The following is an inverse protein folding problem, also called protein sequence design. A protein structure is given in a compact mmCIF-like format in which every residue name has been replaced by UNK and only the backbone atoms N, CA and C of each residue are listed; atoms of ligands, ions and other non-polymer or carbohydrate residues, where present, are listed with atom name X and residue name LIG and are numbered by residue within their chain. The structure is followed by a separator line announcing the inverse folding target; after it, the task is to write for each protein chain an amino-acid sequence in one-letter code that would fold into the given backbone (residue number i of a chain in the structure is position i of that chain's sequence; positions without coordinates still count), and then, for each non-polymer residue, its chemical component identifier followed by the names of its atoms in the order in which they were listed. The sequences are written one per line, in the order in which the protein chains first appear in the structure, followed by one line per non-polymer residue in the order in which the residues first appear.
data_IF_699626166331
#
_entry.id   IF_699626166331
#
_cell.length_a   1.000
_cell.length_b   1.000
_cell.length_c   1.000
_cell.angle_alpha   90.00
_cell.angle_beta   90.00
_cell.angle_gamma   90.00
#
_symmetry.space_group_name_H-M   'P 1'
#
loop_
_entity.id
_entity.type
_entity.pdbx_description
1 polymer ?
#
# COMPACT_ATOMS: atom_id res chain seq x y z
N UNK A 1 -15.36 -24.90 -5.32
CA UNK A 1 -13.97 -24.87 -4.98
C UNK A 1 -12.84 -24.74 -5.82
N UNK A 2 -12.55 -23.62 -6.13
CA UNK A 2 -11.14 -23.85 -7.28
C UNK A 2 -10.46 -22.21 -7.11
N UNK A 3 -9.19 -23.02 -7.60
CA UNK A 3 -7.91 -21.42 -7.13
C UNK A 3 -8.22 -21.15 -9.23
N UNK A 4 -8.65 -19.91 -8.94
CA UNK A 4 -7.93 -19.08 -9.93
C UNK A 4 -7.17 -18.70 -10.36
N UNK A 5 -5.76 -19.09 -10.70
CA UNK A 5 -4.42 -18.76 -11.37
C UNK A 5 -4.76 -18.51 -12.86
N UNK A 6 -4.55 -16.94 -13.20
CA UNK A 6 -4.64 -16.59 -14.47
C UNK A 6 -3.07 -16.66 -14.98
N UNK A 7 -2.68 -17.27 -15.69
CA UNK A 7 -1.43 -17.44 -16.66
C UNK A 7 -1.14 -17.54 -18.09
N UNK A 8 0.13 -17.30 -18.87
CA UNK A 8 -0.30 -17.79 -19.98
C UNK A 8 -0.46 -19.05 -20.36
N UNK A 9 -0.65 -19.77 -21.25
CA UNK A 9 -0.72 -21.22 -21.33
C UNK A 9 0.56 -21.97 -21.32
N UNK A 10 1.02 -21.85 -21.95
CA UNK A 10 3.20 -21.98 -21.88
C UNK A 10 4.02 -21.66 -20.69
N UNK A 11 2.92 -20.99 -19.45
CA UNK A 11 3.73 -20.62 -18.10
C UNK A 11 2.80 -21.88 -17.23
N UNK A 12 1.97 -22.60 -17.61
CA UNK A 12 1.23 -23.05 -16.35
C UNK A 12 2.15 -24.05 -16.15
N UNK A 13 3.09 -24.87 -16.97
CA UNK A 13 3.83 -26.46 -16.65
C UNK A 13 5.12 -25.95 -15.64
N UNK A 14 5.14 -24.48 -15.44
CA UNK A 14 6.62 -23.87 -14.44
C UNK A 14 5.86 -23.88 -13.24
N UNK A 15 4.55 -23.53 -13.17
CA UNK A 15 4.09 -23.41 -11.73
C UNK A 15 4.07 -24.65 -10.80
N UNK A 16 4.77 -24.16 -9.53
CA UNK A 16 5.50 -25.12 -8.63
C UNK A 16 4.73 -24.82 -7.40
N UNK A 17 3.79 -23.98 -7.18
CA UNK A 17 3.32 -23.61 -5.56
C UNK A 17 2.14 -24.03 -5.48
N UNK A 18 1.93 -25.38 -4.36
CA UNK A 18 1.10 -25.84 -4.04
C UNK A 18 0.05 -24.84 -3.41
N UNK A 19 -1.34 -24.79 -3.82
CA UNK A 19 -2.02 -23.67 -3.23
C UNK A 19 -2.57 -23.96 -1.67
N UNK A 20 -1.75 -23.62 -0.73
CA UNK A 20 -2.04 -24.09 0.45
C UNK A 20 -3.21 -23.22 0.80
N UNK A 21 -4.76 -23.72 0.49
CA UNK A 21 -6.08 -22.53 1.77
C UNK A 21 -5.61 -22.92 2.95
N UNK A 22 -4.70 -21.52 3.42
CA UNK A 22 -5.14 -21.56 4.81
C UNK A 22 -6.05 -20.52 4.53
N UNK A 23 -7.39 -20.77 5.24
CA UNK A 23 -8.49 -19.57 5.68
C UNK A 23 -8.55 -18.08 5.63
N UNK A 24 -8.30 -17.10 5.08
CA UNK A 24 -8.46 -15.76 4.94
C UNK A 24 -9.62 -15.48 4.17
N UNK A 25 -10.48 -14.72 4.95
CA UNK A 25 -12.01 -14.64 4.87
C UNK A 25 -11.85 -13.89 3.59
N UNK A 26 -12.58 -14.33 2.54
CA UNK A 26 -12.09 -14.08 1.34
C UNK A 26 -12.63 -12.26 0.99
N UNK A 27 -10.99 -11.60 0.86
CA UNK A 27 -11.92 -10.79 -0.04
C UNK A 27 -12.39 -10.41 -1.77
N UNK A 28 -13.38 -10.21 -1.63
CA UNK A 28 -14.16 -10.45 -2.84
C UNK A 28 -13.30 -10.30 -3.46
N UNK A 29 -12.80 -10.32 -5.12
CA UNK A 29 -12.54 -10.16 -6.45
C UNK A 29 -13.11 -8.44 -6.83
N UNK A 30 -13.25 -7.46 -5.83
CA UNK A 30 -13.10 -6.19 -6.40
C UNK A 30 -11.51 -5.74 -6.14
N UNK A 31 -11.09 -5.13 -7.11
CA UNK A 31 -9.85 -4.83 -7.30
C UNK A 31 -8.80 -3.82 -6.16
N UNK A 32 -9.16 -4.45 -5.01
CA UNK A 32 -8.50 -3.27 -3.70
C UNK A 32 -7.94 -3.91 -2.87
N UNK A 33 -6.88 -3.91 -2.72
CA UNK A 33 -6.41 -4.03 -1.39
C UNK A 33 -7.19 -3.18 -0.39
N UNK A 34 -6.93 -4.04 1.07
CA UNK A 34 -7.22 -3.68 2.51
C UNK A 34 -7.34 -2.48 2.60
N UNK A 35 -5.50 -1.96 2.31
CA UNK A 35 -5.09 -0.76 2.64
C UNK A 35 -4.67 -0.40 1.33
N UNK A 36 -3.25 -0.86 0.86
CA UNK A 36 -2.54 -0.47 -0.43
C UNK A 36 -3.68 -0.60 -1.63
N UNK A 37 -3.95 0.47 -2.39
CA UNK A 37 -5.02 0.27 -4.19
C UNK A 37 -6.25 -0.29 -3.07
N UNK A 38 -7.02 -0.19 -1.91
CA UNK A 38 -7.96 0.27 -1.73
C UNK A 38 -8.54 1.73 -1.90
N UNK A 39 -9.88 1.99 -2.36
CA UNK A 39 -10.72 3.47 -2.74
C UNK A 39 -10.49 4.43 -1.55
N UNK A 40 -9.85 5.41 -1.54
CA UNK A 40 -9.59 6.85 -0.60
C UNK A 40 -10.64 6.54 0.43
N UNK A 41 -11.98 6.77 -0.22
CA UNK A 41 -13.61 6.91 0.37
C UNK A 41 -13.66 6.37 1.28
N UNK A 42 -13.16 4.81 0.80
CA UNK A 42 -13.48 3.68 2.04
C UNK A 42 -12.15 3.55 3.32
N UNK A 43 -11.24 4.14 3.05
CA UNK A 43 -10.40 4.35 4.13
C UNK A 43 -11.25 5.57 5.36
N UNK A 44 -11.47 6.95 4.86
CA UNK A 44 -11.72 7.72 5.68
C UNK A 44 -13.50 7.77 6.31
N UNK A 45 -13.45 8.51 7.50
CA UNK A 45 -15.24 8.50 7.59
C UNK A 45 -15.11 10.00 8.18
N UNK A 46 -16.33 10.56 9.06
CA UNK A 46 -16.34 11.92 9.48
C UNK A 46 -15.15 12.35 11.16
N UNK A 47 -15.03 11.40 11.19
CA UNK A 47 -13.75 11.42 12.47
C UNK A 47 -12.33 11.30 12.28
N UNK A 48 -12.21 10.64 10.44
CA UNK A 48 -10.88 10.67 10.32
C UNK A 48 -11.00 10.79 8.84
N UNK A 49 -10.40 12.28 8.64
CA UNK A 49 -10.61 13.00 7.81
C UNK A 49 -9.38 12.59 6.77
N UNK A 50 -8.04 11.44 7.09
CA UNK A 50 -6.98 11.37 6.67
C UNK A 50 -6.79 9.50 6.71
N UNK A 51 -7.08 8.70 5.92
CA UNK A 51 -6.57 7.49 6.53
C UNK A 51 -5.67 7.42 7.51
N UNK A 52 -5.89 6.09 9.00
CA UNK A 52 -4.80 6.40 9.62
C UNK A 52 -3.98 5.82 9.85
N UNK A 53 -3.59 4.99 8.68
CA UNK A 53 -2.32 4.15 7.88
C UNK A 53 -1.68 4.96 7.51
N UNK A 54 -1.97 6.50 6.56
CA UNK A 54 -1.20 7.51 6.06
C UNK A 54 -0.75 8.79 7.08
N UNK A 55 -1.74 8.62 8.03
CA UNK A 55 -1.19 9.21 9.12
C UNK A 55 0.14 9.11 9.76
N UNK A 56 0.11 7.64 10.30
CA UNK A 56 1.27 7.37 11.08
C UNK A 56 2.65 7.20 10.30
N UNK A 57 1.98 6.88 8.80
CA UNK A 57 3.48 6.75 7.92
C UNK A 57 3.89 8.42 7.96
N UNK A 58 3.44 9.63 7.87
CA UNK A 58 3.45 10.53 7.59
C UNK A 58 4.51 10.98 9.09
N UNK A 59 3.40 10.80 10.19
CA UNK A 59 3.95 11.27 11.24
C UNK A 59 5.64 10.94 11.91
N UNK A 60 5.76 9.00 11.42
CA UNK A 60 6.78 8.47 11.51
C UNK A 60 8.14 8.97 10.59
N UNK A 61 7.62 9.45 9.62
CA UNK A 61 8.58 10.13 8.81
C UNK A 61 9.00 11.51 9.49
N UNK A 62 8.01 12.55 9.78
CA UNK A 62 8.29 13.59 9.69
C UNK A 62 9.20 13.72 11.15
N UNK A 63 8.97 12.79 12.18
CA UNK A 63 9.54 12.96 13.10
C UNK A 63 11.13 11.95 13.40
N UNK A 64 11.55 11.98 11.92
CA UNK A 64 12.51 10.85 11.48
C UNK A 64 13.52 11.41 10.98
N UNK A 65 13.19 12.01 9.49
CA UNK A 65 13.74 12.50 8.45
C UNK A 65 14.45 13.64 8.26
N UNK A 66 14.26 14.50 9.59
CA UNK A 66 15.12 15.76 9.11
C UNK A 66 16.78 15.53 8.96
N UNK A 67 17.24 14.34 9.43
CA UNK A 67 19.08 14.38 8.57
C UNK A 67 19.00 13.19 7.86
N UNK A 68 17.86 12.53 7.76
CA UNK A 68 17.71 11.42 6.49
C UNK A 68 18.38 12.22 5.26
N UNK A 69 19.71 11.21 4.15
CA UNK A 69 19.71 12.09 3.02
C UNK A 69 18.82 10.90 1.57
N UNK A 70 18.16 12.11 0.96
CA UNK A 70 17.62 11.85 -0.27
C UNK A 70 15.95 11.20 0.24
N UNK A 71 15.25 11.70 1.27
CA UNK A 71 13.94 11.53 1.70
C UNK A 71 12.93 11.36 0.36
N UNK A 72 11.99 10.42 0.59
CA UNK A 72 11.31 10.26 -1.01
C UNK A 72 12.22 10.19 -2.04
N UNK A 73 13.30 10.02 -2.26
CA UNK A 73 14.16 10.18 -3.58
C UNK A 73 14.90 8.64 -3.51
N UNK A 74 15.65 8.39 -2.59
CA UNK A 74 16.56 7.29 -2.47
C UNK A 74 14.84 6.07 -1.94
N UNK A 75 14.66 4.86 -2.32
CA UNK A 75 14.02 3.63 -2.03
C UNK A 75 14.75 2.91 -1.11
N UNK A 76 13.70 2.33 0.36
CA UNK A 76 14.20 1.57 1.57
C UNK A 76 14.54 0.27 0.60
N UNK A 77 14.88 -0.34 1.57
CA UNK A 77 15.47 -2.05 1.48
C UNK A 77 13.86 -2.97 0.84
N UNK A 78 13.78 -3.47 -0.48
CA UNK A 78 12.91 -3.93 -1.06
C UNK A 78 12.13 -5.32 -0.19
N UNK A 79 12.93 -6.06 0.53
CA UNK A 79 12.90 -6.99 1.51
C UNK A 79 11.92 -6.43 2.75
N UNK A 80 12.61 -5.55 3.39
CA UNK A 80 11.76 -4.80 4.67
C UNK A 80 10.50 -3.79 4.41
N UNK A 81 10.31 -3.12 3.04
CA UNK A 81 8.95 -2.65 2.49
C UNK A 81 7.92 -4.02 1.91
N UNK A 82 8.74 -4.70 1.67
CA UNK A 82 7.34 -6.72 1.48
C UNK A 82 7.15 -6.83 2.89
N UNK A 83 8.31 -7.07 3.93
CA UNK A 83 7.69 -7.80 4.99
C UNK A 83 7.22 -6.54 5.75
N UNK A 84 7.29 -5.24 6.31
CA UNK A 84 6.36 -3.88 6.69
C UNK A 84 5.03 -3.85 6.02
N UNK A 85 5.25 -4.16 4.71
CA UNK A 85 4.00 -3.90 3.99
C UNK A 85 2.71 -5.28 4.79
N UNK A 86 3.27 -6.24 4.53
CA UNK A 86 2.82 -7.83 5.24
C UNK A 86 1.88 -7.42 6.24
N UNK A 87 2.87 -6.84 7.23
CA UNK A 87 2.91 -6.53 8.78
C UNK A 87 1.32 -5.77 8.46
N UNK A 88 1.35 -4.68 7.62
CA UNK A 88 0.29 -3.97 7.84
C UNK A 88 -1.54 -4.70 7.05
N UNK A 89 -1.18 -5.17 6.13
CA UNK A 89 -2.33 -6.16 5.52
C UNK A 89 -2.89 -7.43 5.94
N UNK A 90 -1.69 -7.33 6.92
CA UNK A 90 -2.50 -8.57 8.07
C UNK A 90 -3.00 -8.56 9.39
N UNK A 91 -2.73 -6.84 9.80
CA UNK A 91 -3.23 -6.31 11.42
C UNK A 91 -4.21 -6.30 10.90
N UNK A 92 -4.98 -6.76 12.56
CA UNK A 92 -6.25 -6.45 12.49
C UNK A 92 -6.92 -5.00 12.54
N UNK A 93 -5.61 -4.03 13.12
CA UNK A 93 -5.80 -2.74 13.45
C UNK A 93 -4.87 -2.15 13.10
N UNK A 94 -4.68 -1.01 13.01
CA UNK A 94 -3.83 -0.17 12.52
C UNK A 94 -2.92 0.64 13.53
N UNK A 95 -3.39 0.34 14.52
CA UNK A 95 -2.70 0.77 16.05
C UNK A 95 -1.78 -0.07 16.31
N UNK A 96 -2.56 -1.76 16.06
CA UNK A 96 -1.19 -2.87 16.43
C UNK A 96 0.10 -2.30 16.03
N UNK A 97 0.23 -1.88 14.50
CA UNK A 97 1.62 -1.86 13.73
C UNK A 97 2.41 -0.82 14.52
N UNK A 98 3.45 -1.49 15.22
CA UNK A 98 4.66 -0.69 15.38
C UNK A 98 5.59 -0.34 14.04
N UNK A 99 6.04 0.98 14.19
CA UNK A 99 6.54 1.25 13.16
C UNK A 99 8.14 2.28 13.33
N UNK A 100 8.53 2.35 14.83
CA UNK A 100 9.46 2.74 15.25
C UNK A 100 11.02 2.21 14.79
N UNK A 101 11.31 1.25 14.56
CA UNK A 101 12.55 0.63 14.03
C UNK A 101 12.57 0.53 12.68
N UNK A 102 11.35 1.17 12.17
CA UNK A 102 11.29 0.48 10.27
C UNK A 102 11.74 2.48 9.77
N UNK A 103 12.92 1.58 9.19
CA UNK A 103 13.66 2.57 8.55
C UNK A 103 12.59 3.95 7.41
N UNK A 104 13.67 5.21 7.24
CA UNK A 104 12.75 6.45 7.05
C UNK A 104 12.43 6.07 5.12
N UNK A 105 13.43 5.35 4.59
CA UNK A 105 13.39 5.05 3.42
C UNK A 105 12.37 3.98 2.84
N UNK A 106 12.29 2.78 4.38
CA UNK A 106 11.13 1.94 3.98
C UNK A 106 10.02 2.97 4.23
N UNK A 107 9.43 3.58 4.87
CA UNK A 107 8.54 3.89 5.51
C UNK A 107 7.86 4.94 4.22
N UNK A 108 9.19 5.64 3.64
CA UNK A 108 8.38 7.10 2.39
C UNK A 108 8.04 5.79 1.62
N UNK A 109 9.30 4.74 0.77
CA UNK A 109 8.45 3.96 -0.08
C UNK A 109 7.01 3.18 0.14
N UNK A 110 6.42 3.29 1.40
CA UNK A 110 5.43 2.52 1.83
C UNK A 110 4.19 3.76 1.17
N UNK A 111 4.72 5.16 1.70
CA UNK A 111 3.97 6.53 1.76
C UNK A 111 3.65 6.05 0.04
N UNK A 112 4.82 5.95 -0.95
CA UNK A 112 4.97 6.52 -2.43
C UNK A 112 3.83 5.11 -2.80
N UNK A 113 3.94 4.25 -2.45
CA UNK A 113 3.29 2.92 -2.57
C UNK A 113 1.41 2.87 -2.93
N UNK A 114 1.26 3.53 -1.38
CA UNK A 114 -0.22 3.54 -0.97
C UNK A 114 -0.57 4.34 -2.09
N UNK A 115 0.05 6.05 -2.34
CA UNK A 115 -0.42 6.72 -3.22
C UNK A 115 -0.44 6.59 -5.10
N UNK A 116 0.57 5.45 -5.20
CA UNK A 116 0.64 5.02 -6.51
C UNK A 116 -0.29 3.89 -6.91
N UNK A 117 -1.22 3.42 -5.72
CA UNK A 117 -1.57 1.69 -6.40
C UNK A 117 -3.22 2.25 -5.89
N UNK A 118 -3.31 3.35 -5.41
CA UNK A 118 -4.72 3.91 -5.46
C UNK A 118 -5.25 3.92 -6.35
N UNK A 119 -7.05 3.09 -6.75
CA UNK A 119 -7.78 2.72 -8.15
C UNK A 119 -7.70 4.38 -8.19
N UNK A 120 -8.25 5.27 -7.63
CA UNK A 120 -8.11 6.72 -8.48
C UNK A 120 -6.49 7.52 -7.70
N UNK A 121 -6.02 8.57 -8.47
CA UNK A 121 -5.30 9.62 -8.64
C UNK A 121 -5.36 10.22 -7.30
N UNK A 122 -4.45 10.70 -6.19
CA UNK A 122 -4.82 11.86 -5.34
C UNK A 122 -5.38 12.92 -5.98
N UNK A 123 -5.06 13.35 -7.57
CA UNK A 123 -4.90 14.04 -8.55
C UNK A 123 -6.03 13.60 -9.20
N UNK A 124 -7.32 13.51 -8.98
CA UNK A 124 -8.38 12.55 -10.13
C UNK A 124 -8.26 12.67 -11.59
N UNK A 125 -8.67 11.72 -12.12
CA UNK A 125 -9.00 11.82 -13.54
C UNK A 125 -9.23 13.08 -13.87
N UNK A 126 -10.75 13.57 -13.12
CA UNK A 126 -11.39 14.56 -13.54
C UNK A 126 -10.64 16.00 -13.53
N UNK A 127 -10.25 16.22 -12.50
CA UNK A 127 -9.08 17.41 -12.24
C UNK A 127 -7.76 17.57 -12.78
N UNK A 128 -7.34 16.32 -13.38
CA UNK A 128 -6.16 16.49 -14.58
C UNK A 128 -5.64 17.48 -15.43
N UNK A 129 -6.18 17.36 -16.53
CA UNK A 129 -6.87 18.21 -17.43
C UNK A 129 -6.56 20.29 -16.63
N UNK A 130 -7.40 20.12 -15.71
CA UNK A 130 -7.02 21.48 -14.96
C UNK A 130 -5.85 21.53 -14.47
N UNK A 131 -5.54 21.09 -14.16
CA UNK A 131 -3.83 21.19 -13.19
C UNK A 131 -3.03 21.38 -14.68
N UNK A 132 -2.81 20.49 -15.92
CA UNK A 132 -1.79 20.71 -16.79
C UNK A 132 -2.44 22.18 -17.61
N UNK A 133 -3.58 22.65 -17.87
CA UNK A 133 -3.46 23.52 -18.68
C UNK A 133 -3.53 25.15 -17.33
N UNK A 134 -3.08 24.91 -16.05
CA UNK A 134 -2.62 26.10 -15.56
C UNK A 134 -1.67 26.37 -15.62
N UNK A 135 -0.41 25.34 -16.36
CA UNK A 135 1.04 25.61 -16.40
C UNK A 135 1.24 26.72 -17.31
#
# INVERSE_FOLDING_TARGET
MACRISCHKKCHAKITQQCSMMIAPSLSSASGGRFFGAVLATLVDEDHIIPPLVDRLFMNVETRALFVEGVYRKSGSLAQVRSIRRIIETAPDFDSVSLEDVQVHVLTTLVKAFLREMPEPLITFDLYENFLNVS
#
